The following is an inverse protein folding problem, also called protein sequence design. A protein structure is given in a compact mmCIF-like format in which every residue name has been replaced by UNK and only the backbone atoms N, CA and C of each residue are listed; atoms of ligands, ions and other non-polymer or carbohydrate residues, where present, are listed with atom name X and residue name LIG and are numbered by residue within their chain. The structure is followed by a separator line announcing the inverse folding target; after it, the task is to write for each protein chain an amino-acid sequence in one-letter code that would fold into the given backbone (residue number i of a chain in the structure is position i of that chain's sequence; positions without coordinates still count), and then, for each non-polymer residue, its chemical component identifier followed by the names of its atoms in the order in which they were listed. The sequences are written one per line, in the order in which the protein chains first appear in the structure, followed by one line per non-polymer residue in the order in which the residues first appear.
data_IF_311880567317
#
_entry.id   IF_311880567317
#
_cell.length_a   1.000
_cell.length_b   1.000
_cell.length_c   1.000
_cell.angle_alpha   90.00
_cell.angle_beta   90.00
_cell.angle_gamma   90.00
#
_symmetry.space_group_name_H-M   'P 1'
#
loop_
_entity.id
_entity.type
_entity.pdbx_description
1 polymer ?
#
# COMPACT_ATOMS: atom_id res chain seq x y z
N UNK A 1 11.79 19.54 -14.91
CA UNK A 1 11.43 18.70 -15.97
C UNK A 1 10.54 17.50 -16.02
N UNK A 2 10.27 16.99 -16.78
CA UNK A 2 9.42 15.58 -16.54
C UNK A 2 10.22 14.04 -16.95
N UNK A 3 10.59 14.05 -15.42
CA UNK A 3 11.32 12.79 -15.37
C UNK A 3 10.04 11.65 -15.76
N UNK A 4 8.83 10.79 -15.74
CA UNK A 4 8.30 10.67 -15.83
C UNK A 4 7.77 10.03 -17.43
N UNK A 5 7.83 11.52 -18.18
CA UNK A 5 8.12 11.00 -19.64
C UNK A 5 9.56 10.99 -20.00
N UNK A 6 9.95 11.29 -19.47
CA UNK A 6 11.76 10.62 -20.00
C UNK A 6 11.84 9.14 -19.66
N UNK A 7 11.67 8.75 -18.71
CA UNK A 7 11.60 7.37 -18.42
C UNK A 7 10.37 6.37 -18.69
N UNK A 8 9.27 7.11 -19.73
CA UNK A 8 8.20 6.21 -20.15
C UNK A 8 9.20 6.21 -21.89
N UNK A 9 9.73 7.02 -22.28
CA UNK A 9 10.10 6.91 -23.56
C UNK A 9 11.72 6.05 -23.70
N UNK A 10 12.12 6.29 -22.77
CA UNK A 10 13.19 5.10 -22.56
C UNK A 10 13.02 3.31 -22.32
N UNK A 11 11.74 3.11 -21.76
CA UNK A 11 10.72 1.98 -21.90
C UNK A 11 10.63 1.69 -22.73
N UNK A 12 10.52 2.32 -23.71
CA UNK A 12 10.00 1.86 -25.29
C UNK A 12 10.96 1.33 -26.10
N UNK A 13 12.11 1.78 -26.00
CA UNK A 13 13.39 2.07 -26.36
C UNK A 13 14.10 0.66 -25.42
N UNK A 14 14.52 0.75 -24.25
CA UNK A 14 15.01 0.24 -23.71
C UNK A 14 14.23 -0.53 -22.21
N UNK A 15 13.63 -1.44 -22.44
CA UNK A 15 12.84 -2.00 -21.85
C UNK A 15 13.51 -2.77 -20.19
N UNK A 16 14.97 -3.32 -20.46
CA UNK A 16 15.46 -4.09 -19.51
C UNK A 16 16.99 -3.06 -19.78
N UNK A 17 17.61 -3.52 -18.52
CA UNK A 17 19.35 -3.14 -18.50
C UNK A 17 20.08 -4.34 -17.80
N UNK A 18 21.17 -4.62 -18.19
CA UNK A 18 22.12 -5.19 -17.64
C UNK A 18 22.79 -5.59 -16.64
N UNK A 19 22.52 -3.92 -15.98
CA UNK A 19 22.78 -3.43 -14.70
C UNK A 19 22.42 -1.99 -14.51
N UNK A 20 22.38 -1.45 -13.10
CA UNK A 20 22.64 -0.11 -12.91
C UNK A 20 23.28 1.16 -13.37
N UNK A 21 24.70 0.71 -14.12
CA UNK A 21 25.43 1.40 -14.67
C UNK A 21 25.08 1.72 -16.21
N UNK A 22 24.80 0.34 -16.86
CA UNK A 22 23.72 0.53 -18.01
C UNK A 22 22.07 1.29 -18.44
N UNK A 23 21.40 1.26 -17.30
CA UNK A 23 20.39 2.13 -16.53
C UNK A 23 21.34 3.53 -16.41
N UNK A 24 22.09 3.65 -15.77
CA UNK A 24 22.53 4.92 -15.54
C UNK A 24 22.45 5.71 -16.92
N UNK A 25 23.84 5.08 -17.92
CA UNK A 25 24.06 5.66 -19.53
C UNK A 25 22.78 5.78 -20.03
N UNK A 26 22.14 5.14 -19.90
CA UNK A 26 20.84 5.19 -20.93
C UNK A 26 19.84 6.16 -20.75
N UNK A 27 19.34 6.73 -19.50
CA UNK A 27 18.62 7.44 -18.87
C UNK A 27 19.80 8.93 -18.96
N UNK A 28 20.46 9.00 -18.74
CA UNK A 28 21.68 9.95 -19.09
C UNK A 28 21.48 10.79 -20.85
N UNK A 29 21.41 9.70 -21.30
CA UNK A 29 21.32 9.64 -22.91
C UNK A 29 19.82 10.00 -23.30
N UNK A 30 18.75 9.18 -22.99
CA UNK A 30 17.57 9.88 -23.08
C UNK A 30 17.15 11.14 -22.66
N UNK A 31 17.36 12.15 -21.12
CA UNK A 31 16.86 13.05 -20.80
C UNK A 31 17.67 14.20 -21.92
N UNK A 32 18.92 13.33 -22.50
CA UNK A 32 20.01 14.43 -23.29
C UNK A 32 19.47 14.59 -24.17
N UNK A 33 18.28 13.78 -25.17
CA UNK A 33 17.76 13.36 -26.08
C UNK A 33 16.75 14.22 -26.16
N UNK A 34 15.81 14.26 -25.02
CA UNK A 34 14.38 14.95 -24.83
C UNK A 34 15.03 16.76 -24.37
N UNK A 35 16.02 16.81 -23.31
CA UNK A 35 16.09 17.97 -22.88
C UNK A 35 17.32 18.72 -23.50
N UNK A 36 16.89 20.30 -23.91
CA UNK A 36 18.49 20.72 -24.05
C UNK A 36 19.15 21.00 -22.80
N UNK A 37 19.62 20.09 -22.22
CA UNK A 37 20.69 20.02 -20.52
C UNK A 37 21.98 19.90 -21.14
N UNK A 38 22.78 19.80 -20.10
CA UNK A 38 24.41 19.45 -20.07
C UNK A 38 23.89 18.25 -19.07
N UNK A 39 24.93 17.52 -18.92
CA UNK A 39 24.98 15.72 -18.10
C UNK A 39 26.15 15.22 -17.94
N UNK A 40 26.36 15.09 -16.39
CA UNK A 40 27.62 14.79 -15.91
C UNK A 40 27.21 13.43 -15.34
N UNK A 41 27.40 12.21 -15.18
CA UNK A 41 27.72 11.13 -14.39
C UNK A 41 28.66 11.23 -13.13
N UNK A 42 28.38 10.25 -12.35
CA UNK A 42 29.70 10.13 -10.87
C UNK A 42 30.27 11.64 -10.80
N UNK A 43 29.58 12.42 -10.53
CA UNK A 43 29.78 14.10 -10.29
C UNK A 43 30.32 13.75 -8.98
N UNK A 44 31.75 14.04 -8.31
CA UNK A 44 32.26 14.16 -7.02
C UNK A 44 31.02 15.43 -6.37
N UNK A 45 31.16 14.81 -5.03
CA UNK A 45 29.98 15.96 -4.29
C UNK A 45 30.63 15.76 -2.83
N UNK A 46 31.04 16.81 -2.24
CA UNK A 46 31.73 17.16 -0.94
C UNK A 46 30.68 18.23 -0.12
N UNK A 47 29.65 16.93 0.09
CA UNK A 47 28.68 17.74 1.43
C UNK A 47 28.71 17.00 2.65
N UNK A 48 29.26 16.32 2.66
CA UNK A 48 29.26 15.77 4.27
C UNK A 48 30.98 15.48 4.43
N UNK A 49 31.50 16.71 5.15
CA UNK A 49 32.98 16.70 5.70
C UNK A 49 33.68 15.10 5.89
N UNK A 50 34.19 15.36 4.53
CA UNK A 50 35.87 14.24 4.71
C UNK A 50 35.26 12.51 4.36
N UNK A 51 33.55 12.78 3.38
CA UNK A 51 33.28 11.27 2.89
C UNK A 51 33.17 11.86 1.74
N UNK A 52 34.19 10.90 0.55
CA UNK A 52 33.44 11.07 -0.85
C UNK A 52 32.46 10.58 -1.32
N UNK A 53 31.87 10.85 -2.19
CA UNK A 53 30.46 10.53 -2.28
C UNK A 53 30.16 11.23 -3.65
N UNK A 54 29.46 10.10 -4.93
CA UNK A 54 29.53 10.28 -6.16
C UNK A 54 27.92 10.49 -6.38
N UNK A 55 27.62 10.91 -7.20
CA UNK A 55 25.96 11.25 -7.68
C UNK A 55 25.99 10.67 -8.93
N UNK A 56 25.05 10.13 -9.13
CA UNK A 56 25.17 9.31 -10.28
C UNK A 56 24.67 10.36 -11.33
N UNK A 57 23.79 11.52 -11.35
CA UNK A 57 23.79 12.12 -12.54
C UNK A 57 23.48 13.39 -12.05
N UNK A 58 23.86 14.39 -12.73
CA UNK A 58 23.81 15.54 -12.50
C UNK A 58 23.44 16.45 -13.96
N UNK A 59 22.23 16.85 -13.81
CA UNK A 59 21.88 17.65 -14.88
C UNK A 59 22.28 19.33 -14.35
N UNK A 60 22.27 20.19 -16.05
CA UNK A 60 22.26 21.18 -15.63
C UNK A 60 21.23 21.98 -17.07
N UNK A 61 20.23 22.32 -16.56
CA UNK A 61 18.88 22.91 -17.43
C UNK A 61 18.34 24.45 -17.15
N UNK A 62 18.29 25.48 -17.56
CA UNK A 62 17.53 26.58 -18.02
C UNK A 62 18.25 27.24 -16.21
N UNK A 63 19.70 27.27 -16.01
CA UNK A 63 20.14 27.56 -14.93
C UNK A 63 20.00 27.09 -13.71
N UNK A 64 19.25 25.66 -13.68
CA UNK A 64 19.04 24.93 -12.45
C UNK A 64 19.96 23.99 -12.49
N UNK A 65 20.18 23.35 -11.61
CA UNK A 65 21.06 21.70 -11.21
C UNK A 65 20.21 20.99 -10.49
N UNK A 66 20.32 19.76 -11.43
CA UNK A 66 19.27 18.80 -10.77
C UNK A 66 20.18 17.98 -10.61
N UNK A 67 19.96 16.99 -9.51
CA UNK A 67 20.35 15.97 -9.21
C UNK A 67 19.21 14.29 -9.32
N UNK A 68 19.85 13.46 -9.87
CA UNK A 68 19.50 11.75 -10.06
C UNK A 68 20.70 11.21 -8.95
N UNK A 69 19.96 10.49 -8.06
CA UNK A 69 20.04 9.08 -7.81
C UNK A 69 19.41 8.11 -8.00
N UNK A 70 20.13 6.72 -8.76
CA UNK A 70 19.16 5.41 -9.36
C UNK A 70 19.91 4.54 -8.26
N UNK A 71 18.78 3.20 -8.39
CA UNK A 71 19.29 2.15 -8.22
C UNK A 71 18.29 1.15 -9.16
N UNK A 72 18.78 -0.11 -9.46
CA UNK A 72 18.86 -1.10 -10.44
C UNK A 72 18.82 -2.16 -9.47
N UNK A 73 17.94 -3.27 -9.42
CA UNK A 73 17.90 -4.64 -8.39
C UNK A 73 16.83 -5.39 -8.54
N UNK A 74 17.37 -6.26 -9.52
CA UNK A 74 16.16 -7.47 -10.29
C UNK A 74 16.73 -8.92 -9.60
N UNK A 75 15.57 -9.74 -9.39
CA UNK A 75 15.38 -11.23 -9.69
C UNK A 75 15.82 -10.91 -11.03
N UNK A 76 16.11 -12.55 -10.64
CA UNK A 76 16.55 -13.39 -12.28
C UNK A 76 15.87 -13.25 -12.85
N UNK A 77 16.02 -13.12 -14.60
CA UNK A 77 15.68 -13.07 -15.52
C UNK A 77 16.39 -13.26 -16.86
N UNK A 78 15.80 -14.25 -17.82
CA UNK A 78 16.18 -14.21 -19.13
C UNK A 78 15.17 -13.44 -19.97
N UNK A 79 15.59 -12.84 -20.73
CA UNK A 79 14.93 -12.00 -21.92
C UNK A 79 15.99 -11.57 -23.12
N UNK A 80 14.93 -11.27 -24.03
CA UNK A 80 15.67 -11.31 -25.72
C UNK A 80 15.26 -10.07 -25.72
N UNK A 81 15.97 -8.76 -26.29
CA UNK A 81 15.02 -7.29 -27.00
C UNK A 81 15.54 -7.16 -28.39
N UNK A 82 15.19 -7.09 -29.26
CA UNK A 82 15.96 -6.65 -30.80
C UNK A 82 17.09 -7.24 -30.98
N UNK A 83 17.34 -8.36 -30.86
CA UNK A 83 18.36 -9.04 -30.47
C UNK A 83 19.47 -9.18 -29.33
N UNK A 84 19.41 -8.33 -28.67
CA UNK A 84 20.33 -8.46 -27.50
C UNK A 84 20.07 -8.98 -26.46
N UNK A 85 20.38 -10.12 -25.78
CA UNK A 85 20.11 -11.21 -24.74
C UNK A 85 20.74 -10.26 -23.04
N UNK A 86 19.37 -10.52 -22.51
CA UNK A 86 20.01 -10.02 -20.82
C UNK A 86 19.92 -11.42 -20.12
N UNK A 87 20.48 -11.32 -19.45
CA UNK A 87 21.01 -12.58 -18.47
C UNK A 87 21.15 -12.16 -16.91
N UNK A 88 20.00 -11.99 -16.28
CA UNK A 88 20.37 -10.88 -15.12
C UNK A 88 20.33 -12.13 -13.89
N UNK A 89 21.41 -11.73 -12.50
CA UNK A 89 21.11 -12.82 -11.65
C UNK A 89 20.04 -12.37 -10.60
N UNK A 90 19.75 -12.74 -9.29
CA UNK A 90 18.76 -12.57 -8.63
C UNK A 90 19.59 -11.82 -7.31
N UNK A 91 19.56 -10.32 -7.13
CA UNK A 91 20.13 -9.51 -6.21
C UNK A 91 19.25 -9.46 -5.40
N UNK A 92 19.66 -10.19 -3.90
CA UNK A 92 19.25 -10.41 -2.76
C UNK A 92 19.51 -9.47 -1.48
N UNK A 93 19.37 -9.77 -0.52
CA UNK A 93 19.62 -8.94 0.81
C UNK A 93 18.24 -7.47 0.43
N UNK A 94 17.31 -7.69 0.65
CA UNK A 94 16.06 -6.81 0.41
C UNK A 94 16.48 -5.35 1.60
N UNK A 95 16.58 -6.31 3.01
CA UNK A 95 16.69 -5.18 3.94
C UNK A 95 17.82 -4.37 3.75
N UNK A 96 19.14 -4.46 3.37
CA UNK A 96 20.20 -3.47 3.30
C UNK A 96 19.57 -3.08 1.72
N UNK A 97 18.87 -3.60 0.61
CA UNK A 97 18.53 -2.65 -0.54
C UNK A 97 17.70 -1.15 0.06
N UNK A 98 16.48 -1.61 0.86
CA UNK A 98 15.89 -1.07 1.33
C UNK A 98 16.68 0.60 2.16
N UNK A 99 17.09 -0.28 3.19
CA UNK A 99 18.12 0.97 3.96
C UNK A 99 18.91 1.67 2.70
N UNK A 100 19.76 1.44 1.89
CA UNK A 100 20.50 2.04 0.49
C UNK A 100 19.84 3.13 0.03
N UNK A 101 18.67 2.59 -0.31
CA UNK A 101 17.85 3.69 -1.15
C UNK A 101 17.14 5.20 -0.33
N UNK A 102 16.89 4.60 0.88
CA UNK A 102 16.72 5.76 1.88
C UNK A 102 17.46 6.56 2.14
N UNK A 103 19.06 6.22 2.47
CA UNK A 103 19.98 6.55 1.93
C UNK A 103 19.95 8.03 1.11
N UNK A 104 20.02 7.20 0.03
CA UNK A 104 19.94 8.28 -1.17
C UNK A 104 18.74 9.24 -1.06
N UNK A 105 17.55 8.98 -0.99
CA UNK A 105 16.71 9.66 -0.22
C UNK A 105 17.25 11.16 0.49
N UNK A 106 17.88 11.00 1.70
CA UNK A 106 18.24 11.30 2.73
C UNK A 106 19.14 12.23 1.91
N UNK A 107 20.57 11.57 1.41
CA UNK A 107 21.36 12.50 0.39
C UNK A 107 20.82 13.37 -0.36
N UNK A 108 19.94 13.00 -0.92
CA UNK A 108 19.22 14.38 -1.87
C UNK A 108 18.13 15.13 -1.29
N UNK A 109 17.46 15.21 -0.13
CA UNK A 109 17.10 16.15 0.56
C UNK A 109 18.55 17.44 1.28
N UNK A 110 19.62 16.56 1.31
CA UNK A 110 20.53 17.31 2.35
C UNK A 110 21.01 18.66 0.73
N UNK A 111 21.26 17.93 0.28
CA UNK A 111 21.77 18.72 -1.59
C UNK A 111 21.00 19.38 -1.56
N UNK A 112 19.70 19.38 -1.88
CA UNK A 112 18.64 20.66 -1.80
C UNK A 112 18.29 21.62 -0.86
N UNK A 113 18.22 21.14 0.41
CA UNK A 113 18.66 21.96 1.76
C UNK A 113 19.89 22.99 1.81
N UNK A 114 21.11 22.46 1.25
CA UNK A 114 22.19 23.24 1.43
C UNK A 114 22.07 23.94 -0.28
N UNK A 115 21.13 24.44 -1.02
CA UNK A 115 21.29 24.83 -2.26
C UNK A 115 22.40 24.02 -3.19
N UNK A 116 22.79 22.94 -2.94
CA UNK A 116 23.55 22.32 -3.91
C UNK A 116 23.16 22.17 -5.32
N UNK A 117 21.91 21.26 -5.18
CA UNK A 117 20.81 21.63 -6.71
C UNK A 117 19.47 22.27 -6.21
N UNK A 118 19.37 22.58 -7.01
CA UNK A 118 17.30 23.47 -6.76
C UNK A 118 16.64 22.21 -7.20
N UNK A 119 16.58 20.70 -7.23
CA UNK A 119 15.72 19.65 -7.28
C UNK A 119 16.80 18.66 -7.60
N UNK A 120 15.87 17.24 -6.80
CA UNK A 120 16.43 15.75 -6.74
C UNK A 120 15.46 14.60 -7.25
N UNK A 121 15.85 13.98 -8.18
CA UNK A 121 15.22 12.63 -8.01
C UNK A 121 15.43 11.62 -7.95
N UNK A 122 15.02 10.51 -6.78
CA UNK A 122 15.61 9.23 -6.58
C UNK A 122 14.52 8.88 -7.40
N UNK A 123 15.24 7.74 -8.19
CA UNK A 123 14.70 6.49 -9.42
C UNK A 123 15.01 5.26 -9.29
N UNK A 124 14.28 4.76 -8.89
CA UNK A 124 14.37 2.68 -8.27
C UNK A 124 13.65 2.17 -9.03
N UNK A 125 14.68 1.11 -10.12
CA UNK A 125 13.92 0.32 -10.85
C UNK A 125 14.13 -0.85 -10.73
N UNK A 126 13.01 -2.00 -10.41
CA UNK A 126 13.03 -3.13 -9.92
C UNK A 126 12.16 -4.41 -10.62
N UNK A 127 11.96 -5.47 -10.69
CA UNK A 127 11.29 -6.60 -10.75
C UNK A 127 10.55 -7.32 -9.18
N UNK A 128 11.89 -7.08 -8.65
CA UNK A 128 11.40 -7.94 -7.16
C UNK A 128 9.92 -7.09 -6.37
N UNK A 129 9.13 -7.85 -6.36
CA UNK A 129 7.88 -7.86 -5.38
C UNK A 129 8.16 -7.32 -4.25
N UNK A 130 9.12 -7.63 -3.43
CA UNK A 130 9.67 -7.95 -1.99
C UNK A 130 9.62 -5.95 -1.60
N UNK A 131 9.76 -5.37 -2.56
CA UNK A 131 10.40 -3.71 -2.42
C UNK A 131 9.14 -3.24 -2.92
N UNK A 132 7.93 -3.35 -3.63
CA UNK A 132 6.78 -2.87 -3.79
C UNK A 132 5.29 -3.45 -3.29
N UNK A 133 4.94 -4.67 -3.28
CA UNK A 133 4.34 -5.01 -2.26
C UNK A 133 4.34 -5.13 -0.54
N UNK A 134 3.45 -4.61 -0.54
CA UNK A 134 2.89 -4.97 1.32
C UNK A 134 3.00 -5.86 1.85
N UNK A 135 3.89 -6.62 2.66
CA UNK A 135 3.97 -8.10 3.02
C UNK A 135 2.29 -8.54 3.57
N UNK A 136 1.80 -7.16 4.31
CA UNK A 136 0.33 -7.57 4.84
C UNK A 136 0.07 -7.64 6.54
N UNK A 137 1.15 -8.64 6.61
CA UNK A 137 1.28 -8.92 8.04
C UNK A 137 2.18 -8.24 8.32
N UNK A 138 1.90 -7.15 9.64
CA UNK A 138 3.27 -5.96 10.41
C UNK A 138 4.11 -7.10 11.04
N UNK A 139 4.51 -8.15 10.31
CA UNK A 139 5.68 -9.01 10.45
C UNK A 139 7.12 -8.18 11.23
N UNK A 140 7.27 -8.20 12.23
CA UNK A 140 8.59 -7.33 13.43
C UNK A 140 10.17 -7.76 12.34
N UNK A 141 9.80 -7.43 11.05
CA UNK A 141 11.22 -8.05 10.64
C UNK A 141 11.98 -6.95 10.99
N UNK A 142 13.22 -6.69 11.10
CA UNK A 142 14.43 -5.99 11.27
C UNK A 142 15.14 -4.95 10.47
N UNK A 143 14.55 -4.39 8.85
CA UNK A 143 13.97 -3.40 8.36
C UNK A 143 12.79 -2.76 8.17
N UNK A 144 12.05 -3.27 9.15
CA UNK A 144 10.47 -2.88 8.98
C UNK A 144 10.39 -1.32 8.46
N UNK A 145 11.47 -0.41 9.55
CA UNK A 145 11.44 0.83 9.05
C UNK A 145 11.91 1.73 7.52
N UNK A 146 12.73 0.84 6.82
CA UNK A 146 13.50 0.92 5.61
C UNK A 146 12.57 0.60 4.18
N UNK A 147 11.43 -0.20 4.63
CA UNK A 147 10.18 -0.79 3.57
C UNK A 147 9.56 0.36 2.78
N UNK A 148 9.66 0.26 1.65
CA UNK A 148 9.43 1.04 0.45
C UNK A 148 8.37 0.41 -0.22
N UNK A 149 7.05 -0.21 0.36
CA UNK A 149 6.53 -0.63 -0.51
C UNK A 149 5.16 0.15 -0.67
N UNK A 150 3.91 0.30 -2.08
CA UNK A 150 3.15 0.63 -2.39
C UNK A 150 2.35 1.50 -1.25
N UNK A 151 1.61 2.54 -1.56
CA UNK A 151 1.35 3.86 -0.60
C UNK A 151 1.87 3.74 0.68
N UNK A 152 3.16 3.56 1.38
CA UNK A 152 4.06 3.73 2.42
C UNK A 152 4.36 5.15 2.66
N UNK A 153 3.98 5.69 3.64
CA UNK A 153 4.81 7.28 3.72
C UNK A 153 5.60 7.07 4.73
N UNK A 154 7.24 7.26 4.06
CA UNK A 154 8.43 7.67 4.60
C UNK A 154 8.44 9.12 4.53
N UNK A 155 8.70 9.20 6.30
CA UNK A 155 9.48 10.41 6.85
C UNK A 155 10.06 9.86 8.31
N UNK A 156 10.68 10.62 9.17
CA UNK A 156 11.03 11.04 10.30
C UNK A 156 12.54 10.56 10.31
N UNK A 157 12.75 9.95 11.35
CA UNK A 157 14.21 8.82 11.69
C UNK A 157 13.37 7.12 11.33
N UNK A 158 14.20 6.59 10.99
CA UNK A 158 14.31 5.36 10.98
C UNK A 158 15.19 4.38 10.92
N UNK A 159 15.00 3.46 11.43
CA UNK A 159 16.23 2.54 11.98
C UNK A 159 16.24 1.28 12.01
N UNK A 160 17.55 0.51 12.24
CA UNK A 160 17.02 -0.97 12.23
C UNK A 160 16.56 -0.95 13.46
N UNK A 161 15.69 -2.62 13.57
CA UNK A 161 15.04 -2.90 15.00
C UNK A 161 16.62 -3.49 15.56
N UNK A 162 15.74 -3.49 17.29
CA UNK A 162 17.31 -3.43 18.18
C UNK A 162 17.85 -5.10 18.32
N UNK A 163 16.74 -5.71 17.16
CA UNK A 163 17.04 -7.00 17.39
C UNK A 163 18.14 -7.38 15.95
N UNK A 164 18.53 -6.81 15.49
CA UNK A 164 18.87 -6.64 14.18
C UNK A 164 20.58 -7.23 13.79
N UNK A 165 21.51 -8.27 13.55
CA UNK A 165 22.80 -8.39 13.53
C UNK A 165 24.08 -7.50 13.06
N UNK A 166 24.40 -7.43 13.99
CA UNK A 166 26.19 -7.00 13.49
C UNK A 166 26.55 -6.63 12.23
N UNK A 167 26.24 -8.06 11.89
CA UNK A 167 26.80 -8.19 10.36
C UNK A 167 25.90 -7.47 9.30
N UNK A 168 24.56 -7.64 9.42
CA UNK A 168 23.63 -6.79 8.69
C UNK A 168 23.92 -5.26 8.46
N UNK A 169 24.09 -4.99 9.90
CA UNK A 169 23.98 -3.49 10.33
C UNK A 169 25.47 -3.02 9.62
N UNK A 170 26.47 -3.90 9.18
CA UNK A 170 28.17 -3.15 8.95
C UNK A 170 28.25 -2.15 7.73
N UNK A 171 28.59 -1.18 8.46
CA UNK A 171 28.59 -0.06 7.04
C UNK A 171 27.51 0.75 7.02
N UNK A 172 26.14 0.35 7.91
CA UNK A 172 24.95 1.16 7.94
C UNK A 172 24.35 0.91 9.24
N UNK A 173 25.15 1.39 10.16
CA UNK A 173 24.67 1.24 11.70
C UNK A 173 24.11 2.90 11.64
N UNK A 174 24.21 4.28 11.35
CA UNK A 174 23.46 4.73 11.37
C UNK A 174 21.96 5.28 10.89
N UNK A 175 21.31 6.15 12.30
CA UNK A 175 19.68 5.88 11.51
C UNK A 175 19.37 6.54 10.14
N UNK A 176 18.33 6.68 9.52
CA UNK A 176 18.38 7.32 8.57
C UNK A 176 17.47 8.58 9.13
N UNK A 177 17.00 10.14 8.69
CA UNK A 177 16.80 11.10 9.15
C UNK A 177 15.82 11.51 7.61
N UNK A 178 14.49 11.26 7.43
CA UNK A 178 14.32 11.96 6.57
C UNK A 178 13.21 13.42 6.59
N UNK A 179 13.78 14.14 6.36
CA UNK A 179 13.05 15.54 6.58
C UNK A 179 12.01 16.33 6.02
N UNK A 180 11.69 15.78 4.68
CA UNK A 180 10.36 15.59 4.20
C UNK A 180 9.20 14.37 4.76
N UNK A 181 8.30 14.62 3.63
CA UNK A 181 7.32 13.33 3.54
C UNK A 181 7.20 12.91 2.32
N UNK A 182 7.03 11.77 2.16
CA UNK A 182 6.66 10.62 0.83
C UNK A 182 5.91 9.79 0.74
N UNK A 183 5.61 9.95 -0.14
CA UNK A 183 4.40 8.37 -0.48
C UNK A 183 5.09 7.79 -1.75
N UNK A 184 5.15 6.23 -0.94
CA UNK A 184 5.83 5.48 -2.07
C UNK A 184 4.62 5.27 -3.15
N UNK A 185 4.64 5.53 -4.16
CA UNK A 185 3.90 5.42 -5.34
C UNK A 185 5.12 4.61 -6.66
N UNK A 186 4.82 3.27 -6.40
CA UNK A 186 5.45 2.46 -7.87
C UNK A 186 4.54 2.85 -9.12
N UNK A 187 5.19 2.88 -10.25
CA UNK A 187 4.40 2.47 -11.63
C UNK A 187 5.05 1.47 -12.20
N UNK A 188 4.27 1.20 -13.48
CA UNK A 188 5.27 0.12 -14.49
C UNK A 188 6.18 0.66 -15.13
N UNK A 189 7.51 0.50 -15.33
CA UNK A 189 8.23 0.63 -16.00
C UNK A 189 8.25 0.24 -17.28
N UNK A 190 8.34 -1.37 -17.58
CA UNK A 190 8.22 -1.95 -18.38
C UNK A 190 7.51 -3.45 -18.35
N UNK A 191 7.24 -4.05 -19.72
CA UNK A 191 6.16 -5.33 -19.36
C UNK A 191 7.41 -6.71 -20.36
N UNK A 192 8.41 -7.32 -19.76
CA UNK A 192 8.82 -8.26 -20.66
C UNK A 192 8.56 -9.42 -21.27
N UNK A 193 7.83 -9.90 -20.07
CA UNK A 193 6.69 -11.22 -20.47
C UNK A 193 5.56 -11.67 -19.99
N UNK A 194 4.66 -12.51 -20.31
CA UNK A 194 4.19 -12.71 -19.12
C UNK A 194 4.04 -12.99 -17.77
N UNK A 195 5.11 -13.30 -17.31
CA UNK A 195 5.66 -14.15 -15.86
C UNK A 195 5.45 -13.27 -15.09
N UNK A 196 5.29 -13.40 -13.65
CA UNK A 196 5.14 -12.79 -12.38
C UNK A 196 6.49 -11.52 -12.38
N UNK A 197 7.46 -12.20 -12.35
CA UNK A 197 8.51 -11.61 -12.69
C UNK A 197 8.97 -10.55 -13.74
N UNK A 198 7.78 -10.52 -14.80
CA UNK A 198 8.11 -10.09 -16.12
C UNK A 198 8.07 -8.73 -16.19
N UNK A 199 7.66 -7.91 -14.89
CA UNK A 199 7.34 -6.12 -15.00
C UNK A 199 8.20 -5.83 -14.35
N UNK A 200 9.29 -4.75 -14.56
CA UNK A 200 9.67 -4.29 -14.15
C UNK A 200 8.85 -2.98 -13.37
N UNK A 201 9.05 -2.29 -12.17
CA UNK A 201 8.31 -1.74 -11.80
C UNK A 201 9.40 -0.61 -11.57
N UNK A 202 9.27 0.81 -11.72
CA UNK A 202 9.67 2.27 -10.90
C UNK A 202 9.01 3.20 -9.78
N UNK A 203 10.00 3.59 -9.08
CA UNK A 203 9.85 3.90 -7.81
C UNK A 203 10.20 5.52 -8.19
N UNK A 204 9.68 6.89 -8.04
CA UNK A 204 10.18 8.18 -8.19
C UNK A 204 9.60 8.96 -7.70
N UNK A 205 10.66 9.38 -7.32
CA UNK A 205 10.83 10.42 -5.67
C UNK A 205 11.08 12.25 -6.04
N UNK A 206 10.44 13.13 -6.24
CA UNK A 206 10.79 13.98 -6.51
C UNK A 206 11.11 14.74 -5.01
N UNK A 207 12.20 15.33 -5.12
CA UNK A 207 13.02 16.56 -3.99
C UNK A 207 12.84 17.74 -4.36
N UNK A 208 12.18 18.50 -3.78
CA UNK A 208 12.31 20.16 -3.78
C UNK A 208 12.35 20.91 -2.57
N UNK A 209 12.51 22.29 -2.93
CA UNK A 209 12.38 22.95 -1.56
C UNK A 209 11.06 22.48 -0.91
N UNK A 210 9.90 22.48 -1.42
CA UNK A 210 8.73 22.40 -1.31
C UNK A 210 8.35 20.67 -0.50
N UNK A 211 8.82 19.88 -0.68
CA UNK A 211 8.73 18.64 -0.31
C UNK A 211 9.41 18.61 0.61
N UNK A 212 10.42 19.59 1.64
CA UNK A 212 11.63 20.01 2.98
C UNK A 212 10.84 20.32 3.58
N UNK A 213 9.73 21.63 3.25
CA UNK A 213 8.86 22.55 3.82
C UNK A 213 7.55 22.10 4.21
N UNK A 214 7.15 21.10 4.01
CA UNK A 214 6.06 19.94 4.92
C UNK A 214 5.89 19.51 5.47
N UNK A 215 7.29 19.93 6.44
CA UNK A 215 7.68 19.71 8.27
C UNK A 215 7.70 20.33 8.98
N UNK A 216 8.51 21.33 8.21
CA UNK A 216 8.93 23.05 9.12
C UNK A 216 7.33 23.49 9.99
N UNK A 217 6.27 23.47 9.38
CA UNK A 217 5.18 23.97 9.72
C UNK A 217 4.21 22.38 10.24
N UNK A 218 3.68 22.47 11.16
CA UNK A 218 2.98 21.53 11.53
C UNK A 218 1.45 21.69 10.86
N UNK A 219 1.22 21.51 9.52
CA UNK A 219 0.69 22.01 8.74
C UNK A 219 -0.54 21.71 8.96
N UNK A 220 -1.30 23.05 9.74
CA UNK A 220 -2.78 23.10 9.37
C UNK A 220 -3.04 22.71 8.33
N UNK A 221 -3.80 21.32 8.10
CA UNK A 221 -4.63 20.95 6.68
C UNK A 221 -5.04 22.20 5.99
N UNK A 222 -4.70 22.17 4.55
CA UNK A 222 -5.51 23.35 3.61
C UNK A 222 -6.90 23.00 3.84
N UNK A 223 -7.87 24.31 4.03
CA UNK A 223 -9.19 24.22 3.65
C UNK A 223 -9.30 24.37 2.41
N UNK A 224 -9.90 24.00 2.25
CA UNK A 224 -10.88 23.69 0.70
C UNK A 224 -11.68 24.53 0.48
N UNK A 225 -11.59 25.36 -0.48
CA UNK A 225 -12.85 26.63 -0.07
C UNK A 225 -14.19 25.75 -0.36
N UNK A 226 -15.22 26.24 -0.15
CA UNK A 226 -16.35 25.70 0.30
C UNK A 226 -17.21 25.87 -0.96
N UNK A 227 -17.27 24.21 -1.49
CA UNK A 227 -18.06 23.61 -2.15
C UNK A 227 -19.29 22.99 -1.16
N UNK A 228 -20.46 23.88 -1.72
CA UNK A 228 -21.66 23.51 -1.08
C UNK A 228 -21.77 22.39 -0.54
N UNK A 229 -22.18 22.76 1.28
CA UNK A 229 -23.10 21.58 1.95
C UNK A 229 -23.99 21.12 1.57
N UNK A 230 -23.79 19.34 0.96
CA UNK A 230 -24.82 18.43 1.74
C UNK A 230 -24.55 18.10 3.10
N UNK A 231 -25.61 18.27 3.82
CA UNK A 231 -25.84 17.44 5.34
C UNK A 231 -25.85 16.10 5.11
N UNK A 232 -24.72 15.91 5.44
CA UNK A 232 -24.78 14.13 5.72
C UNK A 232 -25.14 14.05 6.99
N UNK A 233 -26.50 13.33 6.88
CA UNK A 233 -27.10 13.07 8.25
C UNK A 233 -25.94 11.70 8.51
N UNK A 234 -25.58 11.67 9.64
CA UNK A 234 -25.07 10.56 10.27
C UNK A 234 -25.59 8.94 10.72
N UNK A 235 -25.76 8.25 9.13
CA UNK A 235 -26.45 6.99 9.03
C UNK A 235 -25.35 6.25 8.36
N UNK A 236 -25.83 4.95 8.67
CA UNK A 236 -25.01 3.96 7.38
C UNK A 236 -23.72 4.42 5.86
N UNK A 237 -25.21 5.20 5.36
CA UNK A 237 -25.05 5.79 4.27
C UNK A 237 -23.77 6.39 3.73
N UNK A 238 -23.02 6.77 4.95
CA UNK A 238 -21.62 7.39 4.87
C UNK A 238 -20.68 6.59 4.79
N UNK A 239 -20.48 5.81 5.27
CA UNK A 239 -19.57 4.39 5.46
C UNK A 239 -19.66 4.00 3.93
N UNK A 240 -21.05 3.73 3.80
CA UNK A 240 -20.94 2.80 2.36
C UNK A 240 -20.45 3.77 1.32
N UNK A 241 -20.94 5.10 1.14
CA UNK A 241 -20.54 6.46 0.18
C UNK A 241 -18.55 6.14 0.26
N UNK A 242 -18.18 6.61 1.73
CA UNK A 242 -16.49 6.50 1.50
C UNK A 242 -15.93 5.04 0.98
N UNK A 243 -16.88 4.10 0.91
CA UNK A 243 -16.47 2.95 0.18
C UNK A 243 -16.73 2.86 -1.64
N UNK A 244 -17.43 3.42 -1.60
CA UNK A 244 -17.83 3.58 -3.16
C UNK A 244 -16.48 4.71 -3.69
N UNK A 245 -16.58 5.77 -2.96
CA UNK A 245 -15.20 6.84 -3.40
C UNK A 245 -14.13 6.13 -3.60
N UNK A 246 -13.48 4.56 -3.74
CA UNK A 246 -12.58 4.04 -3.47
C UNK A 246 -12.36 3.98 -5.36
N UNK A 247 -11.74 4.13 -6.09
CA UNK A 247 -11.43 4.17 -7.57
C UNK A 247 -10.97 2.95 -8.43
N UNK A 248 -9.99 2.90 -7.71
CA UNK A 248 -9.79 1.30 -8.00
C UNK A 248 -9.50 -0.05 -7.08
N UNK A 249 -9.84 -1.46 -7.67
CA UNK A 249 -9.90 -2.56 -7.37
C UNK A 249 -8.68 -2.58 -5.90
N UNK A 250 -8.95 -2.80 -4.43
CA UNK A 250 -8.33 -2.97 -3.37
C UNK A 250 -7.75 -4.18 -3.37
N UNK A 251 -6.11 -3.99 -3.58
CA UNK A 251 -5.25 -5.40 -3.40
C UNK A 251 -5.31 -5.96 -2.66
N UNK A 252 -5.47 -5.41 -1.41
CA UNK A 252 -5.23 -6.27 -0.22
C UNK A 252 -6.11 -5.57 1.29
N UNK A 253 -6.63 -6.62 2.30
CA UNK A 253 -7.11 -5.68 3.25
C UNK A 253 -6.59 -4.50 4.15
N UNK A 254 -5.56 -4.58 4.22
CA UNK A 254 -4.81 -3.11 4.08
C UNK A 254 -5.00 -2.16 3.56
N UNK A 255 -5.21 -2.50 2.22
CA UNK A 255 -5.45 -1.62 0.97
C UNK A 255 -6.80 -1.12 1.06
N UNK A 256 -7.84 -1.93 1.56
CA UNK A 256 -9.38 -1.10 1.51
C UNK A 256 -9.16 -0.62 3.20
N UNK A 257 -8.64 -0.76 4.29
CA UNK A 257 -8.28 0.04 5.50
C UNK A 257 -8.27 1.28 5.12
N UNK A 258 -6.97 1.24 4.35
CA UNK A 258 -5.84 2.53 4.30
C UNK A 258 -7.02 3.47 3.20
N UNK A 259 -7.50 2.92 1.97
CA UNK A 259 -8.25 3.84 1.45
C UNK A 259 -9.65 4.37 1.87
N UNK A 260 -10.35 3.79 2.75
CA UNK A 260 -11.34 4.17 3.21
C UNK A 260 -10.88 5.27 4.07
N UNK A 261 -9.73 4.87 5.37
CA UNK A 261 -9.19 5.76 6.10
C UNK A 261 -8.92 7.24 5.41
N UNK A 262 -8.24 7.10 4.04
CA UNK A 262 -7.90 8.52 3.56
C UNK A 262 -9.38 8.99 2.63
N UNK A 263 -10.20 8.34 2.50
CA UNK A 263 -11.54 8.85 2.36
C UNK A 263 -12.43 9.50 3.61
N UNK A 264 -12.20 9.07 4.60
CA UNK A 264 -12.50 9.59 5.99
C UNK A 264 -11.93 10.98 6.04
N UNK A 265 -10.57 10.77 6.28
CA UNK A 265 -9.75 11.89 6.38
C UNK A 265 -9.94 13.28 5.51
N UNK A 266 -10.18 12.67 4.29
CA UNK A 266 -10.46 13.70 3.39
C UNK A 266 -12.25 14.68 3.66
N UNK A 267 -13.00 13.52 4.51
CA UNK A 267 -14.08 13.89 4.47
C UNK A 267 -14.25 14.72 5.80
N UNK A 268 -12.77 15.22 6.49
CA UNK A 268 -12.76 15.72 7.03
C UNK A 268 -12.87 15.15 9.20
N UNK A 269 -12.77 13.82 9.12
CA UNK A 269 -12.77 12.77 10.24
C UNK A 269 -11.52 12.90 11.08
N UNK A 270 -11.13 12.85 12.25
CA UNK A 270 -9.81 12.14 13.17
C UNK A 270 -10.10 11.23 12.79
N UNK A 271 -8.96 10.55 12.01
CA UNK A 271 -8.76 9.05 12.37
C UNK A 271 -7.51 8.34 12.87
N UNK A 272 -7.18 7.04 13.65
CA UNK A 272 -6.53 6.28 14.08
C UNK A 272 -6.64 5.16 13.17
N UNK A 273 -5.44 4.48 12.49
CA UNK A 273 -5.72 2.74 12.00
C UNK A 273 -5.04 2.22 13.32
N UNK A 274 -5.40 1.29 13.38
CA UNK A 274 -4.59 -0.12 14.38
C UNK A 274 -4.63 0.51 15.64
N UNK A 275 -5.79 1.20 16.06
CA UNK A 275 -6.13 1.38 17.45
C UNK A 275 -6.11 0.87 18.62
N UNK A 276 -5.91 0.58 19.31
CA UNK A 276 -5.88 0.01 20.65
C UNK A 276 -7.12 1.09 21.67
N UNK A 277 -8.57 -0.31 21.82
CA UNK A 277 -9.60 0.35 22.35
C UNK A 277 -9.51 -0.63 23.34
N UNK A 278 -8.89 -0.73 24.40
CA UNK A 278 -8.94 -1.34 26.30
C UNK A 278 -8.40 -2.87 25.80
N UNK A 279 -8.45 -3.69 25.63
CA UNK A 279 -8.16 -4.88 25.20
C UNK A 279 -8.11 -5.45 23.79
N UNK A 280 -8.59 -4.60 23.12
CA UNK A 280 -9.36 -4.81 21.75
C UNK A 280 -8.74 -3.59 20.61
N UNK A 281 -8.18 -4.15 19.51
CA UNK A 281 -7.43 -3.74 18.42
C UNK A 281 -8.56 -3.43 17.31
N UNK A 282 -8.30 -2.01 17.06
CA UNK A 282 -9.34 -1.39 15.97
C UNK A 282 -8.92 -1.32 14.51
N UNK A 283 -9.44 -1.62 13.52
CA UNK A 283 -8.81 -1.37 12.18
C UNK A 283 -8.55 0.00 12.21
N UNK A 284 -9.55 1.02 11.69
CA UNK A 284 -9.49 1.97 12.03
C UNK A 284 -10.86 2.73 13.17
N UNK A 285 -10.07 3.76 14.36
CA UNK A 285 -10.61 4.48 14.42
C UNK A 285 -11.21 5.70 13.99
N UNK A 286 -12.51 6.31 14.09
CA UNK A 286 -12.32 7.55 13.85
C UNK A 286 -13.40 8.08 14.68
N UNK A 287 -13.40 9.95 14.49
CA UNK A 287 -13.95 10.67 15.25
C UNK A 287 -14.29 11.75 14.35
N UNK A 288 -15.67 12.44 14.44
CA UNK A 288 -16.55 13.49 13.83
C UNK A 288 -17.34 14.14 14.88
N UNK A 289 -16.45 15.46 15.19
CA UNK A 289 -17.49 16.14 16.28
C UNK A 289 -17.11 14.99 17.52
N UNK A 290 -18.88 15.05 18.30
CA UNK A 290 -18.72 13.73 19.13
C UNK A 290 -19.16 12.60 18.48
N UNK A 291 -19.12 12.29 17.27
CA UNK A 291 -19.53 10.74 16.95
C UNK A 291 -18.41 10.24 16.75
N UNK A 292 -18.15 8.70 17.07
CA UNK A 292 -17.16 8.09 17.51
C UNK A 292 -17.53 6.79 16.88
N UNK A 293 -16.87 6.31 15.49
CA UNK A 293 -16.85 5.27 15.05
C UNK A 293 -15.75 3.56 15.24
N UNK A 294 -15.90 2.47 15.42
CA UNK A 294 -15.10 1.47 15.28
C UNK A 294 -14.85 0.81 14.29
N UNK A 295 -13.93 0.51 13.29
CA UNK A 295 -14.38 0.01 11.96
C UNK A 295 -13.63 -1.66 11.96
N UNK A 296 -13.99 -2.53 11.38
CA UNK A 296 -13.09 -3.66 11.28
C UNK A 296 -13.32 -3.86 9.73
N UNK A 297 -12.22 -4.00 8.94
CA UNK A 297 -12.28 -4.33 7.52
C UNK A 297 -11.51 -5.75 6.65
N UNK A 298 -12.32 -6.50 6.51
CA UNK A 298 -12.13 -7.75 5.83
C UNK A 298 -12.30 -7.88 4.53
N UNK A 299 -11.25 -8.36 3.55
CA UNK A 299 -10.88 -8.35 1.94
C UNK A 299 -11.03 -9.81 1.69
N UNK A 300 -11.54 -11.05 0.82
CA UNK A 300 -11.43 -12.04 0.73
C UNK A 300 -11.67 -11.77 -0.56
N UNK A 301 -11.26 -12.92 -1.04
CA UNK A 301 -11.06 -12.47 -2.93
C UNK A 301 -10.70 -14.20 -3.45
N UNK A 302 -12.25 -14.26 -4.62
CA UNK A 302 -11.86 -15.44 -5.57
C UNK A 302 -11.00 -14.81 -6.34
N UNK A 303 -10.31 -15.67 -7.24
CA UNK A 303 -8.95 -15.46 -8.25
C UNK A 303 -9.99 -14.67 -8.84
N UNK A 304 -9.04 -13.86 -9.81
CA UNK A 304 -9.45 -12.94 -10.55
C UNK A 304 -7.67 -12.49 -11.11
N UNK A 305 -8.22 -12.89 -13.03
CA UNK A 305 -6.51 -11.75 -13.40
C UNK A 305 -7.51 -10.98 -14.67
N UNK A 306 -7.64 -9.93 -14.50
CA UNK A 306 -8.60 -8.62 -15.67
C UNK A 306 -7.48 -7.46 -15.97
N UNK A 307 -8.31 -6.82 -16.79
CA UNK A 307 -7.98 -5.71 -16.94
C UNK A 307 -8.92 -4.54 -16.51
N UNK A 308 -8.97 -3.59 -15.85
CA UNK A 308 -9.72 -2.53 -15.19
C UNK A 308 -9.68 -1.03 -15.07
N UNK A 309 -10.30 -0.89 -15.95
CA UNK A 309 -9.28 0.91 -16.06
C UNK A 309 -7.85 1.13 -16.93
N UNK A 310 -7.55 0.39 -17.73
CA UNK A 310 -6.32 0.23 -18.25
C UNK A 310 -4.88 0.00 -17.30
N UNK A 311 -5.34 -0.83 -15.94
CA UNK A 311 -4.66 -1.47 -14.90
C UNK A 311 -5.22 -2.86 -14.57
N UNK A 312 -4.16 -3.96 -14.95
CA UNK A 312 -4.25 -5.16 -14.58
C UNK A 312 -4.10 -5.34 -13.02
N UNK A 313 -5.47 -6.18 -12.67
CA UNK A 313 -5.81 -7.03 -11.46
C UNK A 313 -5.45 -8.03 -11.55
N UNK A 314 -4.51 -8.07 -10.63
CA UNK A 314 -4.49 -9.75 -10.14
C UNK A 314 -4.42 -10.24 -8.73
N UNK A 315 -5.87 -10.83 -8.34
CA UNK A 315 -6.09 -11.15 -7.21
C UNK A 315 -5.71 -12.86 -6.74
N UNK A 316 -5.27 -13.75 -6.12
CA UNK A 316 -5.39 -14.52 -5.59
C UNK A 316 -6.56 -15.26 -4.78
N UNK A 317 -6.47 -16.13 -5.19
CA UNK A 317 -7.73 -16.83 -4.32
C UNK A 317 -7.48 -17.02 -2.70
N UNK A 318 -8.40 -16.34 -2.22
CA UNK A 318 -8.47 -17.02 -0.55
C UNK A 318 -9.38 -18.13 -0.08
N UNK A 319 -8.90 -19.24 0.21
CA UNK A 319 -9.18 -20.50 0.33
C UNK A 319 -9.80 -20.51 1.74
N UNK A 320 -10.55 -21.36 2.69
CA UNK A 320 -11.39 -21.79 4.02
C UNK A 320 -12.34 -20.52 3.87
N UNK A 321 -13.68 -20.47 3.07
CA UNK A 321 -14.43 -19.35 3.54
C UNK A 321 -15.23 -19.93 4.51
N UNK A 322 -15.50 -20.87 4.95
CA UNK A 322 -15.84 -21.33 6.31
C UNK A 322 -14.93 -20.71 7.52
N UNK A 323 -13.88 -20.64 7.55
CA UNK A 323 -12.87 -19.71 9.04
C UNK A 323 -12.90 -18.47 8.43
N UNK A 324 -13.21 -17.81 7.19
CA UNK A 324 -13.06 -16.53 7.00
C UNK A 324 -14.79 -15.14 7.24
N UNK A 325 -15.14 -16.84 7.85
CA UNK A 325 -16.78 -16.05 7.94
C UNK A 325 -17.04 -15.91 9.69
N UNK A 326 -16.13 -17.14 10.23
CA UNK A 326 -16.69 -16.90 11.46
C UNK A 326 -15.30 -15.97 11.98
N UNK A 327 -13.88 -15.56 11.46
CA UNK A 327 -13.15 -14.14 11.62
C UNK A 327 -13.94 -12.89 11.67
N UNK A 328 -14.71 -12.94 10.72
CA UNK A 328 -15.56 -11.67 10.21
C UNK A 328 -16.45 -11.29 11.26
N UNK A 329 -17.41 -12.47 11.66
CA UNK A 329 -18.44 -12.74 13.25
C UNK A 329 -17.66 -12.46 14.27
N UNK A 330 -16.58 -12.83 14.20
CA UNK A 330 -15.87 -12.91 15.96
C UNK A 330 -15.05 -10.65 15.85
N UNK A 331 -15.14 -10.11 14.92
CA UNK A 331 -15.17 -9.03 14.55
C UNK A 331 -16.53 -8.50 14.95
N UNK A 332 -17.75 -9.10 14.96
CA UNK A 332 -18.55 -8.47 15.10
C UNK A 332 -18.69 -8.02 16.30
N UNK A 333 -18.92 -9.59 17.13
CA UNK A 333 -18.90 -9.69 18.77
C UNK A 333 -17.63 -8.45 19.21
N UNK A 334 -16.61 -8.68 19.03
CA UNK A 334 -15.64 -7.47 19.50
C UNK A 334 -16.42 -6.52 18.95
N UNK A 335 -16.65 -5.95 18.25
CA UNK A 335 -17.04 -4.62 18.28
C UNK A 335 -18.19 -4.26 18.87
N UNK A 336 -18.81 -5.31 19.40
CA UNK A 336 -20.05 -5.03 20.20
C UNK A 336 -20.01 -4.67 21.23
N UNK A 337 -18.80 -5.42 22.00
CA UNK A 337 -17.91 -5.52 23.25
C UNK A 337 -17.48 -4.02 23.22
N UNK A 338 -16.62 -3.54 21.83
CA UNK A 338 -16.34 -2.06 22.24
C UNK A 338 -16.98 -0.75 21.94
N UNK A 339 -18.23 -1.11 21.66
CA UNK A 339 -19.25 0.13 21.49
C UNK A 339 -19.94 -0.43 22.44
N UNK A 340 -20.07 -1.59 23.30
CA UNK A 340 -21.25 -0.92 24.78
C UNK A 340 -20.49 -0.36 25.53
N UNK A 341 -18.75 -0.41 25.85
CA UNK A 341 -18.03 -0.21 26.69
C UNK A 341 -17.94 1.82 26.65
N UNK A 342 -18.49 2.62 25.62
CA UNK A 342 -18.84 3.32 24.94
C UNK A 342 -19.96 4.05 24.49
N UNK A 343 -20.47 4.70 25.10
CA UNK A 343 -21.62 5.87 25.07
C UNK A 343 -21.59 6.38 23.74
N UNK A 344 -22.59 6.67 23.23
CA UNK A 344 -22.52 7.07 21.29
C UNK A 344 -21.37 6.51 20.50
N UNK A 345 -20.29 5.66 20.81
CA UNK A 345 -19.65 5.06 19.56
C UNK A 345 -20.46 4.00 18.61
N UNK A 346 -20.31 3.87 17.42
CA UNK A 346 -21.00 3.03 16.78
C UNK A 346 -19.42 2.22 16.31
N UNK A 347 -20.08 1.08 16.01
CA UNK A 347 -19.09 -0.34 15.10
C UNK A 347 -19.36 -0.46 13.69
N UNK A 348 -18.64 -0.34 13.05
CA UNK A 348 -18.73 -0.88 11.12
C UNK A 348 -17.88 -2.11 11.14
N UNK A 349 -18.57 -3.73 11.12
CA UNK A 349 -17.84 -4.44 10.11
C UNK A 349 -18.26 -4.86 8.61
N UNK A 350 -16.87 -4.45 7.99
CA UNK A 350 -17.28 -4.37 6.33
C UNK A 350 -16.69 -5.40 6.11
N UNK A 351 -17.59 -6.22 5.07
CA UNK A 351 -16.58 -7.45 4.49
C UNK A 351 -16.65 -6.80 2.72
N UNK A 352 -15.49 -6.37 1.73
CA UNK A 352 -15.33 -6.47 0.58
C UNK A 352 -15.03 -8.08 -0.19
N UNK A 353 -15.49 -8.45 -1.56
CA UNK A 353 -15.51 -9.64 -1.65
C UNK A 353 -15.77 -10.07 -3.23
N UNK A 354 -15.08 -10.30 -3.88
CA UNK A 354 -15.10 -11.25 -5.52
C UNK A 354 -16.15 -12.78 -5.40
N UNK A 355 -16.13 -13.55 -4.09
CA UNK A 355 -16.04 -14.81 -4.09
C UNK A 355 -17.80 -14.62 -3.61
N UNK A 356 -18.63 -15.33 -4.88
CA UNK A 356 -19.76 -15.48 -4.90
C UNK A 356 -20.68 -15.99 -3.60
N UNK A 357 -19.74 -17.27 -2.67
CA UNK A 357 -19.70 -18.18 -1.84
C UNK A 357 -19.97 -17.18 -0.63
N UNK A 358 -19.46 -15.96 -0.18
CA UNK A 358 -19.96 -15.43 1.01
C UNK A 358 -21.64 -14.88 0.97
N UNK A 359 -22.15 -14.37 -0.44
CA UNK A 359 -23.38 -13.77 -0.52
C UNK A 359 -24.36 -15.20 -0.54
N UNK A 360 -24.10 -15.37 -1.44
CA UNK A 360 -24.85 -16.78 -2.29
C UNK A 360 -25.53 -17.79 -0.98
N UNK A 361 -26.43 -17.99 -1.38
CA UNK A 361 -26.74 -19.08 0.12
C UNK A 361 -26.39 -20.67 -0.44
N UNK A 362 -25.77 -20.97 0.44
CA UNK A 362 -25.09 -22.60 0.07
C UNK A 362 -26.66 -23.43 -0.44
N UNK A 363 -26.21 -24.26 -1.38
CA UNK A 363 -27.08 -25.74 -1.27
C UNK A 363 -26.88 -26.51 -0.42
N UNK A 364 -25.38 -26.68 0.18
CA UNK A 364 -24.83 -28.09 1.34
C UNK A 364 -25.94 -27.52 2.39
N UNK A 365 -26.75 -28.84 2.70
CA UNK A 365 -26.95 -28.77 4.05
C UNK A 365 -26.06 -29.24 4.94
N UNK A 366 -26.53 -28.62 6.48
CA UNK A 366 -25.51 -29.08 7.31
C UNK A 366 -23.55 -28.65 7.43
N UNK A 367 -23.68 -27.81 6.79
CA UNK A 367 -21.95 -27.69 6.91
C UNK A 367 -21.44 -27.54 8.24
N UNK A 368 -20.00 -27.20 8.38
CA UNK A 368 -19.21 -27.04 9.30
C UNK A 368 -19.39 -26.15 10.13
N UNK A 369 -19.47 -24.78 9.12
CA UNK A 369 -19.79 -23.34 9.70
C UNK A 369 -21.45 -22.19 9.70
N UNK A 370 -22.38 -23.71 9.44
CA UNK A 370 -24.05 -22.97 9.55
C UNK A 370 -24.55 -22.20 9.97
N UNK A 371 -23.72 -22.31 11.39
CA UNK A 371 -23.93 -20.81 12.33
C UNK A 371 -23.46 -19.74 11.56
N UNK A 372 -22.04 -19.94 11.10
CA UNK A 372 -21.23 -18.75 10.43
C UNK A 372 -21.79 -17.90 8.84
N UNK A 373 -22.44 -18.90 8.28
CA UNK A 373 -22.86 -18.14 7.19
C UNK A 373 -23.48 -16.68 7.37
N UNK A 374 -23.18 -16.27 5.85
CA UNK A 374 -23.30 -14.84 5.93
C UNK A 374 -24.05 -14.13 4.49
N UNK A 375 -24.78 -15.29 4.21
CA UNK A 375 -25.50 -15.13 2.73
C UNK A 375 -26.41 -13.88 2.71
N UNK A 376 -27.05 -13.56 1.70
CA UNK A 376 -28.16 -12.26 1.40
C UNK A 376 -29.05 -12.67 2.49
N UNK A 377 -29.93 -11.51 2.74
CA UNK A 377 -31.35 -11.41 3.97
C UNK A 377 -30.96 -12.75 5.02
N UNK A 378 -30.24 -13.19 5.23
CA UNK A 378 -29.96 -14.04 6.83
C UNK A 378 -29.73 -12.87 8.07
N UNK A 379 -30.13 -13.29 8.87
CA UNK A 379 -30.45 -12.55 10.49
C UNK A 379 -28.94 -13.34 11.25
N UNK A 380 -28.18 -12.72 11.43
CA UNK A 380 -26.90 -13.15 12.56
C UNK A 380 -27.90 -12.55 13.75
N UNK A 381 -27.69 -13.42 14.55
CA UNK A 381 -27.97 -13.11 16.46
C UNK A 381 -27.77 -14.33 16.81
N UNK A 382 -27.14 -14.49 18.60
CA UNK A 382 -26.98 -15.20 19.60
C UNK A 382 -26.02 -15.70 19.69
N UNK A 383 -25.83 -17.05 19.82
CA UNK A 383 -25.22 -17.97 20.42
C UNK A 383 -24.43 -18.99 18.87
N UNK A 384 -23.40 -18.56 17.87
CA UNK A 384 -22.75 -19.12 16.87
C UNK A 384 -21.88 -19.93 17.40
N UNK A 385 -21.55 -21.41 16.33
CA UNK A 385 -20.54 -22.19 17.03
C UNK A 385 -20.68 -23.29 15.86
N UNK A 386 -19.59 -23.85 15.28
CA UNK A 386 -18.80 -24.76 14.39
C UNK A 386 -19.88 -25.73 15.07
N UNK A 387 -20.00 -26.63 14.00
CA UNK A 387 -20.96 -27.89 14.08
C UNK A 387 -19.97 -29.16 13.44
N UNK A 388 -19.98 -29.67 14.22
CA UNK A 388 -18.93 -31.57 13.89
C UNK A 388 -17.22 -31.25 12.78
N UNK A 389 -16.74 -30.17 12.96
CA UNK A 389 -15.44 -29.11 12.57
C UNK A 389 -14.65 -30.16 13.31
N UNK A 390 -13.93 -30.67 11.83
CA UNK A 390 -12.26 -31.26 12.76
C UNK A 390 -11.21 -30.11 13.45
N UNK A 391 -10.74 -30.50 14.42
CA UNK A 391 -9.21 -29.45 15.14
C UNK A 391 -8.86 -28.90 14.06
N UNK A 392 -8.24 -29.01 13.01
CA UNK A 392 -7.44 -28.52 12.12
C UNK A 392 -8.33 -27.42 11.65
N UNK A 393 -9.54 -27.67 11.49
CA UNK A 393 -10.48 -26.36 11.08
C UNK A 393 -10.83 -25.14 12.17
N UNK A 394 -10.63 -25.56 13.52
CA UNK A 394 -11.11 -24.88 14.54
C UNK A 394 -10.04 -24.34 15.43
N UNK A 395 -8.57 -24.50 14.62
CA UNK A 395 -7.80 -24.31 15.69
C UNK A 395 -7.45 -22.92 15.92
N UNK A 396 -7.06 -21.79 17.08
CA UNK A 396 -7.58 -20.93 17.52
C UNK A 396 -9.13 -20.19 17.01
N UNK A 397 -9.91 -21.13 17.04
CA UNK A 397 -11.13 -20.54 16.81
C UNK A 397 -11.93 -21.47 17.42
N UNK A 398 -11.73 -22.13 18.29
CA UNK A 398 -12.67 -23.43 19.34
C UNK A 398 -13.78 -22.32 20.51
N UNK A 399 -13.56 -21.33 20.31
CA UNK A 399 -14.74 -20.18 21.00
C UNK A 399 -16.06 -20.37 20.55
N UNK A 400 -16.79 -20.27 21.51
CA UNK A 400 -18.19 -19.89 20.58
C UNK A 400 -18.15 -18.09 20.03
N UNK A 401 -19.08 -17.70 18.87
CA UNK A 401 -19.46 -16.17 19.09
C UNK A 401 -20.44 -15.78 19.77
N UNK A 402 -20.82 -14.59 20.64
CA UNK A 402 -21.84 -14.26 20.62
C UNK A 402 -22.21 -13.17 20.45
N UNK A 403 -23.37 -12.90 19.28
CA UNK A 403 -24.02 -11.94 18.79
C UNK A 403 -25.37 -11.38 19.67
N UNK A 404 -24.65 -10.41 20.44
CA UNK A 404 -26.46 -9.66 21.33
C UNK A 404 -26.71 -8.89 20.21
N UNK A 405 -26.77 -8.21 18.95
CA UNK A 405 -27.15 -7.59 17.88
C UNK A 405 -28.33 -8.51 17.79
N UNK A 406 -29.47 -8.19 16.41
CA UNK A 406 -30.06 -8.67 15.42
C UNK A 406 -29.84 -8.32 14.12
N UNK A 407 -29.16 -8.60 13.51
CA UNK A 407 -28.23 -7.86 11.73
C UNK A 407 -28.73 -8.56 11.21
N UNK A 408 -29.92 -8.18 9.92
CA UNK A 408 -30.00 -8.44 8.35
C UNK A 408 -28.35 -8.29 7.48
N UNK A 409 -28.38 -9.39 7.26
CA UNK A 409 -27.23 -8.94 6.14
C UNK A 409 -27.45 -8.78 4.76
N UNK A 410 -27.50 -7.31 4.27
CA UNK A 410 -27.51 -6.79 3.26
C UNK A 410 -26.51 -6.54 2.42
N UNK A 411 -25.49 -7.43 1.24
CA UNK A 411 -24.94 -7.12 0.51
C UNK A 411 -25.42 -6.39 -0.90
N UNK A 412 -24.35 -5.18 -0.41
CA UNK A 412 -24.57 -4.74 -1.81
C UNK A 412 -23.45 -4.40 -3.17
N UNK A 413 -23.68 -4.15 -4.34
CA UNK A 413 -22.64 -3.80 -5.00
C UNK A 413 -21.64 -3.17 -4.84
N UNK A 414 -20.52 -3.23 -4.64
CA UNK A 414 -19.49 -2.00 -4.63
C UNK A 414 -18.66 -2.06 -5.95
N UNK A 415 -18.45 -2.78 -7.09
CA UNK A 415 -18.14 -2.63 -8.30
C UNK A 415 -17.98 -3.56 -9.26
N UNK A 416 -17.93 -3.19 -10.23
CA UNK A 416 -18.70 -4.16 -11.54
C UNK A 416 -17.07 -3.67 -12.38
N UNK A 417 -16.36 -4.97 -12.58
CA UNK A 417 -15.17 -4.79 -13.41
C UNK A 417 -15.29 -5.51 -15.48
N UNK A 418 -16.52 -6.12 -15.06
CA UNK A 418 -16.81 -6.78 -16.73
C UNK A 418 -18.28 -7.79 -16.23
N UNK A 419 -18.41 -8.88 -16.90
CA UNK A 419 -19.56 -9.62 -17.23
C UNK A 419 -18.75 -10.98 -16.95
N UNK A 420 -17.45 -11.14 -16.48
CA UNK A 420 -17.02 -12.86 -16.39
C UNK A 420 -16.75 -12.78 -15.17
N UNK A 421 -16.58 -14.05 -14.95
CA UNK A 421 -16.78 -14.64 -13.34
C UNK A 421 -15.69 -13.92 -12.34
N UNK A 422 -16.46 -13.78 -11.38
CA UNK A 422 -15.37 -12.89 -10.46
C UNK A 422 -15.27 -11.67 -10.03
N UNK A 423 -16.13 -11.08 -11.59
CA UNK A 423 -15.85 -9.85 -12.12
C UNK A 423 -16.85 -8.66 -11.33
N UNK A 424 -17.97 -8.93 -10.60
CA UNK A 424 -18.59 -8.31 -9.71
C UNK A 424 -17.89 -8.37 -8.45
N UNK A 425 -18.11 -7.30 -7.43
CA UNK A 425 -17.53 -6.78 -6.21
C UNK A 425 -18.44 -6.83 -5.47
N UNK A 426 -18.47 -6.99 -3.94
CA UNK A 426 -20.00 -7.11 -3.32
C UNK A 426 -19.13 -6.23 -2.28
N UNK A 427 -19.78 -5.61 -1.32
CA UNK A 427 -19.72 -5.48 0.23
C UNK A 427 -20.85 -5.65 1.05
N UNK A 428 -20.23 -6.30 2.14
CA UNK A 428 -21.08 -5.86 3.15
C UNK A 428 -20.86 -5.07 4.66
N UNK A 429 -21.77 -4.56 4.92
CA UNK A 429 -21.83 -3.74 6.00
C UNK A 429 -22.54 -3.73 7.18
N UNK A 430 -21.99 -4.45 8.92
CA UNK A 430 -23.28 -4.35 9.43
C UNK A 430 -22.92 -3.23 10.63
N UNK A 431 -23.67 -2.23 10.71
CA UNK A 431 -24.04 -1.21 11.64
C UNK A 431 -24.30 -1.92 13.10
N UNK A 432 -23.02 -1.84 14.19
CA UNK A 432 -22.66 -2.16 15.20
C UNK A 432 -23.41 -1.43 16.40
N UNK A 433 -24.24 -1.53 17.20
CA UNK A 433 -24.75 0.14 17.79
C UNK A 433 -25.12 -0.53 19.59
#
# INVERSE_FOLDING_TARGET
MNISHALKSLALKRPIFHNEADFQHALAWELKEIYNCKVRLEQRIDIDSGRRTYLDILLEMDGRRIAIELKYKMRAVEYTFEGESFSLLNQGAQDIGRYDILKDLQRLERMVEQKWVDEGYLIYLTNDSSYFLDPGIEKLTVDRDFRVHEGRRIMGSLSWSDKTGTGTMKGREESIVINGSYIMSWGAYSRLNDLSMGTIRSLIIPVTEESLKRTKEVDPQPKPELVNTLAVNENPVMIESMLQLIPNIPISQADVRDKLNANLLAAGYRTQINRDVGKSKVDIWTENGNAQYAIEVRYKTAELNTIFSGQSVHLKRHAAQDISRYDFLKDVEKLEMVVAQRPGAKGYAILLTNDRNYWEKSKRLSSVDEDFRIHQGRIIHGQLSWKNASGGTIHNREEKIMINGHYRLDWKPFKILGSKKNELFQMLIIDVK
#
